data_IF_738072286873
#
_entry.id   IF_738072286873
#
_cell.length_a   1.000
_cell.length_b   1.000
_cell.length_c   1.000
_cell.angle_alpha   90.00
_cell.angle_beta   90.00
_cell.angle_gamma   90.00
#
_symmetry.space_group_name_H-M   'P 1'
#
loop_
_entity.id
_entity.type
_entity.pdbx_description
1 polymer ?
#
# COMPACT_ATOMS: atom_id res chain seq x y z
N UNK A 1 6.71 -2.62 15.97
CA UNK A 1 6.60 -1.81 14.87
C UNK A 1 7.68 -0.39 15.37
N UNK A 2 8.10 -0.34 14.11
CA UNK A 2 8.82 0.95 14.10
C UNK A 2 8.98 2.46 14.14
N UNK A 3 9.11 2.85 14.87
CA UNK A 3 8.60 4.58 14.96
C UNK A 3 9.86 5.58 14.63
N UNK A 4 9.82 6.79 14.46
CA UNK A 4 11.41 7.32 13.89
C UNK A 4 10.75 8.77 14.91
N UNK A 5 11.69 9.69 15.40
CA UNK A 5 11.60 11.38 16.41
C UNK A 5 12.90 11.80 15.33
N UNK A 6 12.24 12.77 15.13
CA UNK A 6 13.02 14.12 14.41
C UNK A 6 12.90 15.24 15.27
N UNK A 7 14.18 15.93 15.10
CA UNK A 7 14.54 16.95 15.14
C UNK A 7 14.22 18.58 14.29
N UNK A 8 12.96 19.37 14.41
CA UNK A 8 12.72 20.59 12.98
C UNK A 8 12.87 21.75 13.61
N UNK A 9 13.88 22.57 14.11
CA UNK A 9 14.15 23.63 15.32
C UNK A 9 13.83 23.14 16.16
N UNK A 10 12.75 23.85 16.95
CA UNK A 10 12.07 24.08 18.38
C UNK A 10 10.66 23.00 18.21
N UNK A 11 10.36 22.25 17.63
CA UNK A 11 9.21 21.48 17.26
C UNK A 11 10.01 19.33 17.07
N UNK A 12 9.34 19.20 17.62
CA UNK A 12 9.76 17.08 17.42
C UNK A 12 8.76 16.84 16.87
N UNK A 13 8.74 16.20 15.85
CA UNK A 13 8.15 15.38 15.00
C UNK A 13 8.29 13.60 15.37
N UNK A 14 7.65 13.20 15.26
CA UNK A 14 7.40 11.75 15.63
C UNK A 14 6.20 10.83 15.15
N UNK A 15 6.48 9.67 15.29
CA UNK A 15 5.67 8.60 14.45
C UNK A 15 5.30 7.47 15.56
N UNK A 16 5.39 8.21 16.62
CA UNK A 16 5.29 6.90 18.04
C UNK A 16 3.88 7.13 18.36
N UNK A 17 3.44 5.71 18.81
CA UNK A 17 1.68 5.69 19.14
C UNK A 17 1.97 6.60 20.16
N UNK A 18 2.63 7.24 20.48
CA UNK A 18 2.22 8.29 21.80
C UNK A 18 2.37 10.05 21.56
N UNK A 19 2.52 9.83 20.30
CA UNK A 19 2.71 11.01 19.02
C UNK A 19 1.34 11.70 18.48
N UNK A 20 1.36 13.27 18.40
CA UNK A 20 0.18 13.51 17.31
C UNK A 20 0.64 13.25 15.94
N UNK A 21 -0.63 12.97 15.45
CA UNK A 21 -0.98 12.30 13.98
C UNK A 21 -0.08 13.01 13.00
N UNK A 22 0.83 12.39 12.74
CA UNK A 22 1.70 12.80 11.19
C UNK A 22 0.66 12.44 10.02
N UNK A 23 1.46 12.74 8.72
CA UNK A 23 1.31 12.04 7.01
C UNK A 23 2.35 10.83 7.07
N UNK A 24 3.16 10.89 8.11
CA UNK A 24 4.81 9.68 8.03
C UNK A 24 3.55 8.51 8.60
N UNK A 25 3.63 7.19 8.19
CA UNK A 25 3.89 5.85 8.55
C UNK A 25 4.30 4.89 9.50
N UNK A 26 3.87 4.49 10.52
CA UNK A 26 4.90 3.81 11.20
C UNK A 26 5.76 2.74 10.39
N UNK A 27 7.01 2.52 10.54
CA UNK A 27 7.95 0.86 9.27
C UNK A 27 7.11 -0.30 10.02
N UNK A 28 6.77 -1.50 9.75
CA UNK A 28 6.28 -2.87 10.01
C UNK A 28 7.96 -3.69 9.27
N UNK A 29 8.33 -4.36 10.15
CA UNK A 29 9.49 -5.53 9.61
C UNK A 29 9.09 -6.73 10.15
N UNK A 30 8.19 -7.12 8.86
CA UNK A 30 7.99 -8.57 9.27
C UNK A 30 8.60 -9.46 9.13
N UNK A 31 8.27 -11.14 10.36
CA UNK A 31 9.01 -12.15 10.28
C UNK A 31 8.63 -12.87 9.54
N UNK A 32 9.37 -13.56 8.67
CA UNK A 32 8.98 -14.55 8.08
C UNK A 32 8.13 -15.86 8.82
N UNK A 33 8.40 -16.08 9.99
CA UNK A 33 8.18 -17.63 10.53
C UNK A 33 7.22 -16.58 12.11
N UNK A 34 6.53 -17.08 12.09
CA UNK A 34 5.92 -16.44 13.57
C UNK A 34 7.33 -17.07 14.49
N UNK A 35 7.94 -16.38 15.50
CA UNK A 35 8.36 -16.85 16.93
C UNK A 35 7.57 -16.87 18.12
N UNK A 36 7.95 -18.08 18.62
CA UNK A 36 7.21 -18.13 20.10
C UNK A 36 8.22 -18.01 20.97
N UNK A 37 7.71 -17.08 21.96
CA UNK A 37 8.47 -16.41 23.03
C UNK A 37 7.97 -16.57 24.63
N UNK A 38 9.27 -17.22 25.42
CA UNK A 38 8.48 -17.13 26.92
C UNK A 38 8.73 -16.20 27.71
N UNK A 39 8.31 -16.09 28.54
CA UNK A 39 8.87 -14.80 29.72
C UNK A 39 10.40 -14.77 29.80
N UNK A 40 10.57 -13.68 29.75
CA UNK A 40 12.27 -13.52 30.04
C UNK A 40 13.22 -13.67 28.88
N UNK A 41 12.51 -14.56 27.94
CA UNK A 41 14.12 -15.06 26.42
C UNK A 41 14.16 -13.49 25.72
N UNK A 42 15.36 -13.50 25.38
CA UNK A 42 15.99 -12.42 24.69
C UNK A 42 16.03 -12.98 23.25
N UNK A 43 15.24 -11.23 22.54
CA UNK A 43 15.20 -11.55 20.73
C UNK A 43 16.07 -10.08 20.83
N UNK A 44 17.12 -10.74 19.49
CA UNK A 44 18.44 -9.86 18.69
C UNK A 44 18.17 -9.92 17.66
N UNK A 45 17.65 -8.47 17.31
CA UNK A 45 17.27 -7.74 15.53
C UNK A 45 18.23 -6.72 15.37
N UNK A 46 19.08 -7.50 14.45
CA UNK A 46 20.36 -6.84 14.02
C UNK A 46 19.24 -6.25 12.41
N UNK A 47 19.69 -4.52 12.67
CA UNK A 47 18.68 -4.08 11.25
C UNK A 47 20.06 -3.71 10.15
N UNK A 48 19.98 -3.45 9.37
CA UNK A 48 21.31 -3.24 8.34
C UNK A 48 20.71 -2.03 7.03
N UNK A 49 20.84 -1.13 7.03
CA UNK A 49 19.76 -0.18 6.22
C UNK A 49 21.58 0.93 5.65
N UNK A 50 21.83 0.52 4.31
CA UNK A 50 22.73 0.79 4.00
C UNK A 50 22.26 1.99 3.04
N UNK A 51 23.19 3.60 2.60
CA UNK A 51 22.75 4.80 2.51
C UNK A 51 22.31 4.29 0.95
N UNK A 52 22.51 3.63 -0.16
CA UNK A 52 21.71 3.22 -0.88
C UNK A 52 21.23 1.91 -1.04
N UNK A 53 19.80 1.40 -1.24
CA UNK A 53 19.91 -0.48 -1.95
C UNK A 53 18.94 -0.57 -0.75
N UNK A 54 18.46 -2.04 -0.58
CA UNK A 54 17.79 -2.65 0.14
C UNK A 54 18.00 -2.78 1.60
N UNK A 55 17.02 -2.46 2.79
CA UNK A 55 17.29 -2.91 3.78
C UNK A 55 17.06 -4.07 3.96
N UNK A 56 17.81 -4.89 5.51
CA UNK A 56 17.64 -6.28 5.60
C UNK A 56 18.07 -6.29 7.07
N UNK A 57 17.03 -7.23 7.73
CA UNK A 57 16.91 -7.43 8.69
C UNK A 57 17.05 -8.74 9.71
N UNK A 58 17.76 -9.35 10.38
CA UNK A 58 17.84 -10.64 11.00
C UNK A 58 17.37 -10.79 12.50
N UNK A 59 16.52 -11.39 12.83
CA UNK A 59 15.93 -11.84 14.07
C UNK A 59 16.16 -13.20 14.30
N UNK A 60 17.14 -12.87 15.32
CA UNK A 60 17.66 -13.93 16.13
C UNK A 60 16.76 -14.13 17.51
N UNK A 61 15.98 -15.46 17.46
CA UNK A 61 15.71 -15.90 19.24
C UNK A 61 16.46 -17.71 18.76
N UNK A 62 15.09 -18.67 18.94
CA UNK A 62 15.64 -20.01 19.11
C UNK A 62 16.09 -20.18 17.92
N UNK A 63 15.46 -19.44 16.42
CA UNK A 63 16.14 -20.02 15.44
C UNK A 63 16.48 -18.43 14.86
N UNK A 64 17.65 -18.19 13.59
CA UNK A 64 17.97 -17.24 13.17
C UNK A 64 17.12 -16.80 11.42
N UNK A 65 16.55 -16.17 11.62
CA UNK A 65 15.56 -15.76 10.03
C UNK A 65 15.73 -13.70 9.58
N UNK A 66 16.53 -14.17 8.22
CA UNK A 66 16.66 -13.21 7.53
C UNK A 66 15.24 -12.51 6.34
N UNK A 67 15.38 -11.02 6.63
CA UNK A 67 14.52 -10.58 5.62
C UNK A 67 15.00 -9.32 4.94
N UNK A 68 14.67 -8.78 3.72
CA UNK A 68 14.70 -7.50 2.88
C UNK A 68 13.82 -6.91 2.35
N UNK A 69 13.54 -5.66 2.22
CA UNK A 69 12.99 -4.68 1.57
C UNK A 69 12.67 -5.29 0.10
N UNK A 70 14.04 -6.13 -0.32
CA UNK A 70 13.97 -6.63 -1.95
C UNK A 70 13.09 -7.46 -1.84
N UNK A 71 12.74 -8.55 -0.97
CA UNK A 71 11.87 -9.56 -1.33
C UNK A 71 10.65 -9.28 -0.36
N UNK A 72 10.33 -8.21 0.69
CA UNK A 72 9.65 -8.16 1.67
C UNK A 72 8.43 -6.93 0.44
N UNK A 73 7.33 -7.11 -0.46
CA UNK A 73 6.06 -6.15 -0.73
C UNK A 73 5.96 -5.48 0.71
N UNK A 74 6.41 -3.92 0.60
CA UNK A 74 6.59 -3.35 2.69
C UNK A 74 4.47 -3.66 2.61
N UNK A 75 4.79 -4.67 3.60
CA UNK A 75 3.75 -5.35 4.36
C UNK A 75 3.38 -3.96 4.92
N UNK A 76 2.20 -3.24 5.29
CA UNK A 76 1.90 -2.54 6.27
C UNK A 76 0.70 -3.14 6.82
N UNK A 77 0.64 -2.54 8.39
CA UNK A 77 -1.15 -3.18 9.27
C UNK A 77 -2.10 -3.01 8.54
N UNK A 78 -2.02 -1.83 7.64
CA UNK A 78 -3.48 -2.05 6.65
C UNK A 78 -3.65 -3.29 5.62
N UNK A 79 -2.39 -3.30 4.91
CA UNK A 79 -2.45 -4.52 3.97
C UNK A 79 -2.50 -5.90 4.56
N UNK A 80 -2.20 -6.18 5.88
CA UNK A 80 -2.53 -7.18 6.79
C UNK A 80 -3.37 -7.15 6.93
N UNK A 81 -4.51 -6.23 7.33
CA UNK A 81 -5.61 -6.06 7.76
C UNK A 81 -6.59 -6.37 6.37
N UNK A 82 -6.43 -5.90 5.71
CA UNK A 82 -7.00 -5.96 4.27
C UNK A 82 -7.15 -7.94 3.71
N UNK A 83 -6.31 -8.59 4.73
CA UNK A 83 -5.85 -9.76 4.14
C UNK A 83 -6.82 -11.30 5.31
N UNK A 84 -7.31 -10.58 5.95
CA UNK A 84 -7.99 -10.99 6.73
C UNK A 84 -9.35 -12.00 5.96
N UNK A 85 -9.86 -13.00 6.39
CA UNK A 85 -11.13 -13.70 5.68
C UNK A 85 -12.30 -12.81 6.44
N UNK A 86 -12.60 -12.09 7.98
CA UNK A 86 -13.54 -11.17 8.01
C UNK A 86 -13.14 -10.09 7.90
N UNK A 87 -12.31 -9.08 6.97
CA UNK A 87 -12.18 -7.42 6.17
C UNK A 87 -13.37 -7.66 4.95
N UNK A 88 -14.17 -6.26 5.68
CA UNK A 88 -15.15 -6.00 4.75
C UNK A 88 -14.78 -5.36 4.07
N UNK A 89 -14.25 -5.66 2.35
CA UNK A 89 -13.44 -4.01 1.69
C UNK A 89 -14.52 -2.91 1.19
N UNK A 90 -14.31 -2.12 1.50
CA UNK A 90 -14.98 -0.68 1.06
C UNK A 90 -14.83 -0.37 -0.18
N UNK A 91 -15.34 -0.06 -1.23
CA UNK A 91 -15.03 0.61 -2.53
C UNK A 91 -14.69 2.33 -2.22
N UNK A 92 -13.18 2.07 -2.68
CA UNK A 92 -12.49 3.44 -2.64
C UNK A 92 -12.84 3.97 -3.98
N UNK A 93 -12.72 5.48 -4.39
CA UNK A 93 -13.34 5.96 -5.06
C UNK A 93 -13.05 5.38 -6.30
N UNK A 94 -11.71 5.07 -6.55
CA UNK A 94 -10.89 4.36 -7.86
C UNK A 94 -11.78 3.22 -8.70
N UNK A 95 -12.03 2.29 -7.59
CA UNK A 95 -12.90 1.36 -7.27
C UNK A 95 -14.15 1.36 -8.03
N UNK A 96 -14.79 2.43 -7.66
CA UNK A 96 -16.01 3.33 -7.83
C UNK A 96 -15.74 3.66 -9.72
N UNK A 97 -14.91 4.29 -9.96
CA UNK A 97 -14.36 4.50 -11.14
C UNK A 97 -14.32 3.23 -12.11
N UNK A 98 -13.56 2.69 -11.86
CA UNK A 98 -13.30 1.25 -12.44
C UNK A 98 -14.61 0.21 -12.53
N UNK A 99 -15.02 0.28 -11.40
CA UNK A 99 -16.11 -0.46 -11.50
C UNK A 99 -17.69 -0.08 -12.81
N UNK A 100 -17.57 1.59 -12.80
CA UNK A 100 -18.44 2.50 -13.50
C UNK A 100 -18.13 2.31 -15.39
N UNK A 101 -16.50 1.84 -15.16
CA UNK A 101 -15.58 1.95 -16.30
C UNK A 101 -16.49 0.38 -17.06
N UNK A 102 -16.35 -0.17 -16.08
CA UNK A 102 -15.92 -1.81 -16.70
C UNK A 102 -17.50 -2.06 -16.89
N UNK A 103 -18.70 -1.25 -16.58
CA UNK A 103 -20.21 -1.73 -16.93
C UNK A 103 -20.24 -1.24 -18.10
N UNK A 104 -19.67 -0.22 -18.70
CA UNK A 104 -19.96 0.47 -19.88
C UNK A 104 -19.24 -0.93 -20.95
N UNK A 105 -18.30 -1.41 -20.52
CA UNK A 105 -17.78 -2.68 -21.43
C UNK A 105 -18.66 -3.65 -22.35
N UNK A 106 -19.85 -3.41 -23.01
CA UNK A 106 -21.17 -4.09 -23.53
C UNK A 106 -20.70 -4.16 -25.09
N UNK A 107 -19.27 -4.64 -25.51
CA UNK A 107 -19.29 -4.07 -26.71
C UNK A 107 -19.95 -3.06 -28.00
N UNK A 108 -20.79 -2.22 -27.30
CA UNK A 108 -21.83 -1.32 -28.13
C UNK A 108 -21.02 0.11 -27.67
N UNK A 109 -20.39 0.44 -26.85
CA UNK A 109 -19.42 2.02 -25.96
C UNK A 109 -18.12 1.64 -27.28
N UNK A 110 -17.71 2.48 -27.42
CA UNK A 110 -16.46 2.89 -28.07
C UNK A 110 -15.65 3.28 -26.43
N UNK A 111 -14.35 3.61 -26.92
CA UNK A 111 -13.51 3.95 -25.92
C UNK A 111 -13.51 5.38 -25.51
N UNK A 112 -13.94 5.91 -26.78
CA UNK A 112 -14.15 7.48 -26.39
C UNK A 112 -15.38 7.88 -26.12
N UNK A 113 -16.55 6.98 -26.13
CA UNK A 113 -17.82 7.62 -25.67
C UNK A 113 -17.37 6.95 -23.70
N UNK A 114 -17.29 6.07 -23.52
CA UNK A 114 -16.55 5.71 -22.50
C UNK A 114 -16.04 6.63 -21.27
N UNK A 115 -14.90 6.95 -22.08
CA UNK A 115 -14.30 8.23 -21.59
C UNK A 115 -15.27 9.83 -20.95
N UNK A 116 -16.00 10.00 -22.05
CA UNK A 116 -16.70 10.96 -22.49
C UNK A 116 -17.75 10.69 -21.01
N UNK A 117 -18.27 9.79 -20.78
CA UNK A 117 -18.78 9.35 -19.54
C UNK A 117 -18.32 9.37 -18.35
N UNK A 118 -17.03 8.55 -18.37
CA UNK A 118 -16.49 8.99 -17.30
C UNK A 118 -15.78 10.37 -16.83
N UNK A 119 -15.47 11.27 -17.74
CA UNK A 119 -15.31 12.68 -17.17
C UNK A 119 -16.43 13.55 -17.00
N UNK A 120 -18.02 12.37 -17.13
CA UNK A 120 -19.26 13.91 -17.12
C UNK A 120 -19.82 13.18 -15.48
N UNK A 121 -19.06 11.83 -14.93
CA UNK A 121 -19.97 10.98 -14.22
C UNK A 121 -18.68 11.58 -12.83
N UNK A 122 -16.83 11.88 -12.99
CA UNK A 122 -16.01 11.83 -11.88
C UNK A 122 -15.15 13.35 -12.62
N UNK A 123 -15.94 14.50 -12.95
CA UNK A 123 -14.91 15.65 -13.40
C UNK A 123 -13.82 15.93 -12.55
N UNK A 124 -13.69 15.76 -10.80
CA UNK A 124 -12.98 15.94 -10.01
C UNK A 124 -11.98 14.84 -10.51
N UNK A 125 -12.16 13.94 -10.55
CA UNK A 125 -11.17 12.58 -10.79
C UNK A 125 -10.10 12.49 -12.00
N UNK A 126 -11.23 13.27 -13.02
CA UNK A 126 -10.32 13.34 -14.37
C UNK A 126 -10.18 14.70 -14.66
N UNK A 127 -9.95 15.53 -13.92
CA UNK A 127 -9.47 17.16 -14.20
C UNK A 127 -8.19 17.24 -15.22
N UNK A 128 -7.85 16.36 -15.58
CA UNK A 128 -6.59 16.70 -16.53
C UNK A 128 -7.16 16.49 -18.07
N UNK A 129 -6.82 16.97 -19.01
CA UNK A 129 -6.89 17.01 -20.58
C UNK A 129 -6.27 15.20 -20.92
N UNK A 130 -7.64 14.53 -21.33
CA UNK A 130 -7.44 13.06 -21.69
C UNK A 130 -6.99 12.23 -20.57
N UNK A 131 -6.68 12.41 -19.15
CA UNK A 131 -6.83 11.45 -17.93
C UNK A 131 -7.79 10.44 -18.13
N UNK A 132 -9.12 10.81 -18.67
CA UNK A 132 -10.52 9.87 -18.62
C UNK A 132 -10.18 8.50 -19.92
N UNK A 133 -9.42 9.50 -21.09
CA UNK A 133 -9.35 9.08 -22.11
C UNK A 133 -8.02 7.75 -21.82
N UNK A 134 -7.03 8.18 -21.11
CA UNK A 134 -6.23 7.20 -20.96
C UNK A 134 -6.47 5.83 -20.04
N UNK A 135 -7.66 6.28 -19.30
CA UNK A 135 -7.61 5.38 -18.13
C UNK A 135 -8.67 4.41 -18.77
N UNK A 136 -9.58 4.84 -19.64
CA UNK A 136 -10.44 3.49 -20.40
C UNK A 136 -9.47 2.86 -21.21
N UNK A 137 -8.83 3.18 -22.39
CA UNK A 137 -7.47 3.02 -22.71
C UNK A 137 -6.90 1.80 -22.11
N UNK A 138 -6.35 2.28 -21.27
CA UNK A 138 -5.63 1.08 -20.23
C UNK A 138 -6.56 0.06 -19.49
N UNK A 139 -7.98 0.14 -19.40
CA UNK A 139 -8.98 -1.00 -18.78
C UNK A 139 -8.87 -1.53 -19.78
N UNK A 140 -9.16 -0.73 -21.28
CA UNK A 140 -9.58 -1.88 -22.75
C UNK A 140 -8.61 -2.81 -23.08
N UNK A 141 -7.18 -2.30 -22.67
CA UNK A 141 -5.93 -3.81 -23.03
C UNK A 141 -6.17 -4.26 -22.25
N UNK A 142 -6.37 -3.98 -20.71
CA UNK A 142 -5.98 -4.74 -19.48
C UNK A 142 -7.25 -6.08 -19.50
N UNK A 143 -8.59 -5.52 -20.15
CA UNK A 143 -9.58 -6.69 -19.52
C UNK A 143 -10.46 -7.10 -21.16
N UNK A 144 -10.07 -6.37 -21.83
CA UNK A 144 -10.72 -7.12 -23.38
C UNK A 144 -9.78 -8.06 -24.16
N UNK A 145 -8.66 -8.34 -23.69
CA UNK A 145 -7.75 -9.20 -24.20
C UNK A 145 -8.56 -10.58 -23.46
N UNK A 146 -8.73 -11.49 -24.36
CA UNK A 146 -9.10 -13.18 -23.60
C UNK A 146 -7.96 -14.25 -24.17
#
# INVERSE_FOLDING_TARGET
LGWFEMALRENWLSTSPESSNTHWSQAFLPLNNPVKLLKNENIKLTLKRPQNGDWSWTTSAHSDQQQSTFLAKTITSELIKKQLPTYTPDRSAQAKQLHYALSLFDGKNTVTEISARLQNEYPKSFNLPGSAQRFAQMLAVKYSDS
#
